data_IF_527816455686
#
_entry.id   IF_527816455686
#
_cell.length_a   1.000
_cell.length_b   1.000
_cell.length_c   1.000
_cell.angle_alpha   90.00
_cell.angle_beta   90.00
_cell.angle_gamma   90.00
#
_symmetry.space_group_name_H-M   'P 1'
#
loop_
_entity.id
_entity.type
_entity.pdbx_description
1 polymer ?
#
# COMPACT_ATOMS: atom_id res chain seq x y z
N UNK A 1 -35.94 -7.77 8.37
CA UNK A 1 -34.57 -6.92 8.54
C UNK A 1 -34.03 -6.51 6.97
N UNK A 2 -33.24 -5.22 6.82
CA UNK A 2 -33.14 -4.93 5.18
C UNK A 2 -31.60 -6.00 4.90
N UNK A 3 -32.03 -6.33 3.30
CA UNK A 3 -30.62 -6.62 2.86
C UNK A 3 -29.62 -6.06 2.72
N UNK A 4 -28.13 -6.67 2.93
CA UNK A 4 -27.35 -5.85 2.74
C UNK A 4 -26.94 -5.67 1.29
N UNK A 5 -26.04 -4.74 0.69
CA UNK A 5 -26.44 -4.47 -0.99
C UNK A 5 -25.14 -3.86 -1.33
N UNK A 6 -24.30 -4.39 -2.56
CA UNK A 6 -23.68 -3.87 -3.55
C UNK A 6 -23.74 -3.21 -4.38
N UNK A 7 -22.79 -1.96 -4.69
CA UNK A 7 -22.81 -1.54 -6.19
C UNK A 7 -21.92 -1.72 -7.06
N UNK A 8 -22.55 -1.21 -8.11
CA UNK A 8 -21.67 -1.59 -9.00
C UNK A 8 -20.17 -0.14 -9.45
N UNK A 9 -20.15 0.41 -8.65
CA UNK A 9 -18.69 1.09 -8.13
C UNK A 9 -18.33 0.56 -6.99
N UNK A 10 -18.27 -0.64 -6.03
CA UNK A 10 -17.94 -0.93 -5.26
C UNK A 10 -18.15 -0.63 -3.70
N UNK A 11 -19.84 0.36 -3.53
CA UNK A 11 -19.70 0.76 -2.27
C UNK A 11 -20.58 -0.49 -2.04
N UNK A 12 -20.58 -0.39 -0.58
CA UNK A 12 -21.54 -1.51 0.61
C UNK A 12 -22.31 -0.90 1.12
N UNK A 13 -23.64 -1.30 1.11
CA UNK A 13 -24.65 -0.73 2.66
C UNK A 13 -25.22 -1.58 2.99
N UNK A 14 -24.78 -1.69 4.06
CA UNK A 14 -25.58 -2.41 5.88
C UNK A 14 -26.65 -2.70 5.98
N UNK A 15 -27.08 -3.55 6.86
CA UNK A 15 -28.31 -4.04 6.67
C UNK A 15 -29.10 -3.42 7.69
N UNK A 16 -28.75 -1.61 8.12
CA UNK A 16 -29.47 -0.51 8.88
C UNK A 16 -29.41 0.53 7.48
N UNK A 17 -28.93 0.39 6.53
CA UNK A 17 -28.85 1.33 5.10
C UNK A 17 -27.45 2.03 5.13
N UNK A 18 -26.68 1.88 5.51
CA UNK A 18 -25.33 2.81 6.06
C UNK A 18 -24.25 2.46 4.74
N UNK A 19 -24.27 3.45 4.11
CA UNK A 19 -23.46 3.36 2.41
C UNK A 19 -21.78 3.59 3.16
N UNK A 20 -21.09 2.97 2.39
CA UNK A 20 -19.83 2.97 2.72
C UNK A 20 -18.72 2.67 1.29
N UNK A 21 -17.55 3.19 0.97
CA UNK A 21 -16.71 2.66 0.50
C UNK A 21 -15.89 1.95 0.85
N UNK A 22 -15.47 0.41 0.65
CA UNK A 22 -15.09 0.06 1.58
C UNK A 22 -12.87 0.08 0.54
N UNK A 23 -12.22 0.45 1.28
CA UNK A 23 -11.02 0.90 1.55
C UNK A 23 -9.76 -0.16 1.22
N UNK A 24 -9.35 -0.98 0.32
CA UNK A 24 -8.16 -1.77 0.80
C UNK A 24 -7.37 -1.63 1.91
N UNK A 25 -7.10 -2.57 2.68
CA UNK A 25 -5.97 -2.58 3.64
C UNK A 25 -4.25 -2.06 3.08
N UNK A 26 -3.76 -2.00 4.06
CA UNK A 26 -2.04 -1.62 3.81
C UNK A 26 -1.57 -2.47 2.42
N UNK A 27 -2.05 -3.58 2.13
CA UNK A 27 -1.30 -4.65 0.88
C UNK A 27 -2.05 -5.28 0.35
N UNK A 28 -4.10 -5.26 0.11
CA UNK A 28 -4.82 -5.96 -0.38
C UNK A 28 -6.12 -5.43 -1.19
N UNK A 29 -6.71 -6.37 -1.05
CA UNK A 29 -8.16 -5.85 -2.15
C UNK A 29 -9.31 -5.66 -0.75
N UNK A 30 -9.99 -4.46 -1.06
CA UNK A 30 -10.87 -3.93 -0.42
C UNK A 30 -12.02 -5.02 0.09
N UNK A 31 -12.68 -4.89 1.21
CA UNK A 31 -13.41 -6.32 2.54
C UNK A 31 -14.22 -5.49 3.22
N UNK A 32 -15.38 -6.48 3.37
CA UNK A 32 -16.60 -5.97 4.30
C UNK A 32 -16.78 -7.15 5.12
N UNK A 33 -17.65 -6.49 6.21
CA UNK A 33 -18.27 -7.80 6.80
C UNK A 33 -19.28 -7.55 6.86
N UNK A 34 -19.70 -8.85 6.78
CA UNK A 34 -21.23 -9.38 6.75
C UNK A 34 -21.74 -10.80 7.55
N UNK A 35 -22.29 -10.86 8.89
CA UNK A 35 -22.94 -11.38 9.31
C UNK A 35 -21.63 -12.29 10.24
N UNK A 36 -20.61 -11.59 11.18
CA UNK A 36 -19.44 -11.73 11.22
C UNK A 36 -18.13 -12.72 10.36
N UNK A 37 -18.50 -12.99 9.49
CA UNK A 37 -17.43 -13.54 8.04
C UNK A 37 -16.89 -11.96 7.49
N UNK A 38 -16.02 -12.13 7.11
CA UNK A 38 -15.40 -11.47 5.92
C UNK A 38 -15.04 -11.52 4.55
N UNK A 39 -15.36 -11.07 3.46
CA UNK A 39 -15.86 -11.01 1.69
C UNK A 39 -14.98 -9.82 1.24
N UNK A 40 -14.46 -9.94 0.53
CA UNK A 40 -13.81 -9.55 -0.69
C UNK A 40 -14.79 -8.96 -1.51
N UNK A 41 -14.74 -7.40 -1.62
CA UNK A 41 -15.54 -6.36 -2.51
C UNK A 41 -15.35 -6.92 -4.07
N UNK A 42 -14.45 -7.21 -4.45
CA UNK A 42 -14.44 -7.51 -6.30
C UNK A 42 -14.95 -8.89 -6.09
N UNK A 43 -15.33 -9.66 -4.85
CA UNK A 43 -15.63 -11.43 -5.66
C UNK A 43 -16.72 -10.92 -5.43
N UNK A 44 -17.73 -10.16 -3.97
CA UNK A 44 -18.76 -10.13 -4.13
C UNK A 44 -19.84 -9.19 -5.40
N UNK A 45 -19.09 -8.54 -5.73
CA UNK A 45 -19.27 -7.88 -6.84
C UNK A 45 -19.48 -8.45 -8.55
N UNK A 46 -18.60 -9.66 -8.78
CA UNK A 46 -18.42 -10.50 -9.41
C UNK A 46 -19.65 -11.58 -9.21
N UNK A 47 -20.01 -11.97 -8.35
CA UNK A 47 -20.75 -12.89 -8.09
C UNK A 47 -22.59 -11.65 -8.29
N UNK A 48 -22.53 -10.69 -7.09
CA UNK A 48 -23.86 -10.25 -7.36
C UNK A 48 -24.14 -9.82 -8.50
N UNK A 49 -23.53 -9.31 -9.59
CA UNK A 49 -23.64 -8.67 -10.81
C UNK A 49 -23.49 -9.81 -11.49
N UNK A 50 -23.47 -11.14 -11.40
CA UNK A 50 -23.55 -12.49 -12.27
C UNK A 50 -22.16 -12.29 -13.42
N UNK A 51 -21.07 -11.82 -13.29
CA UNK A 51 -20.89 -11.48 -14.48
C UNK A 51 -19.76 -12.70 -15.13
N UNK A 52 -19.97 -12.78 -16.71
CA UNK A 52 -19.85 -14.18 -17.34
C UNK A 52 -18.40 -14.40 -17.08
N UNK A 53 -18.51 -16.04 -17.40
CA UNK A 53 -17.48 -17.05 -16.80
C UNK A 53 -17.15 -18.11 -17.23
N UNK A 54 -16.19 -18.67 -17.51
CA UNK A 54 -16.06 -20.07 -17.88
C UNK A 54 -15.87 -20.94 -17.14
N UNK A 55 -15.91 -22.68 -17.27
CA UNK A 55 -15.48 -23.69 -16.45
C UNK A 55 -13.96 -23.65 -16.17
N UNK A 56 -13.79 -23.49 -14.68
CA UNK A 56 -12.31 -23.37 -14.35
C UNK A 56 -11.66 -22.17 -13.78
N UNK A 57 -12.62 -21.23 -13.98
CA UNK A 57 -12.04 -19.76 -13.65
C UNK A 57 -12.91 -19.75 -12.53
N UNK A 58 -12.00 -19.83 -11.74
CA UNK A 58 -12.36 -19.93 -9.89
C UNK A 58 -11.97 -18.11 -9.07
N UNK A 59 -11.12 -17.53 -10.14
CA UNK A 59 -10.24 -16.37 -9.21
C UNK A 59 -11.08 -14.96 -10.36
N UNK A 60 -10.83 -14.01 -9.28
CA UNK A 60 -11.60 -12.63 -9.93
C UNK A 60 -10.56 -11.91 -9.72
N UNK A 61 -10.25 -11.96 -11.50
CA UNK A 61 -9.12 -10.65 -12.00
C UNK A 61 -9.77 -9.20 -11.87
N UNK A 62 -8.64 -8.12 -11.47
CA UNK A 62 -8.73 -6.58 -11.90
C UNK A 62 -7.74 -6.78 -13.14
N UNK A 63 -8.56 -5.91 -14.21
CA UNK A 63 -7.90 -5.79 -15.80
C UNK A 63 -6.71 -4.69 -15.48
N UNK A 64 -7.19 -3.64 -14.52
CA UNK A 64 -5.76 -2.72 -14.53
C UNK A 64 -4.57 -3.13 -14.08
N UNK A 65 -4.60 -4.23 -12.76
CA UNK A 65 -3.88 -4.72 -11.76
C UNK A 65 -3.73 -3.77 -10.54
N UNK A 66 -4.92 -2.87 -10.41
CA UNK A 66 -4.89 -2.07 -9.41
C UNK A 66 -5.90 -2.98 -8.19
N UNK A 67 -5.55 -3.54 -7.14
CA UNK A 67 -6.59 -4.09 -6.19
C UNK A 67 -7.64 -2.86 -5.64
N UNK A 68 -7.30 -1.75 -5.58
CA UNK A 68 -8.15 -0.91 -4.60
C UNK A 68 -9.28 -0.66 -5.85
N UNK A 69 -9.47 -0.68 -6.90
CA UNK A 69 -10.38 -0.44 -8.28
C UNK A 69 -11.58 -1.54 -8.44
N UNK A 70 -12.28 -1.40 -7.68
CA UNK A 70 -13.42 -2.23 -7.32
C UNK A 70 -14.53 -1.60 -8.61
N UNK A 71 -14.37 -0.81 -9.32
CA UNK A 71 -15.45 -0.92 -10.26
C UNK A 71 -16.05 -1.80 -11.16
N UNK A 72 -17.23 -2.50 -11.22
CA UNK A 72 -17.76 -3.80 -11.69
C UNK A 72 -17.11 -3.71 -13.77
N UNK A 73 -16.75 -2.73 -14.44
CA UNK A 73 -16.14 -2.91 -15.41
C UNK A 73 -14.65 -3.43 -15.62
N UNK A 74 -14.21 -2.86 -14.38
CA UNK A 74 -12.00 -3.60 -13.99
C UNK A 74 -12.41 -5.14 -13.57
N UNK A 75 -13.87 -5.66 -13.24
CA UNK A 75 -13.61 -6.84 -12.91
C UNK A 75 -13.72 -7.69 -13.82
N UNK A 76 -13.28 -9.02 -14.26
CA UNK A 76 -13.27 -10.15 -14.51
C UNK A 76 -12.70 -11.73 -14.27
N UNK A 77 -13.41 -12.90 -14.30
CA UNK A 77 -13.14 -13.94 -14.15
C UNK A 77 -11.96 -14.70 -14.82
N UNK A 78 -10.85 -15.14 -13.73
CA UNK A 78 -9.81 -15.76 -14.69
C UNK A 78 -9.92 -17.05 -13.55
N UNK A 79 -8.51 -17.94 -14.42
CA UNK A 79 -8.63 -18.66 -13.81
C UNK A 79 -6.96 -18.60 -12.87
N UNK A 80 -6.71 -19.63 -11.95
CA UNK A 80 -5.32 -19.64 -11.36
C UNK A 80 -3.73 -18.87 -12.18
N UNK A 81 -3.58 -19.21 -13.40
CA UNK A 81 -2.62 -19.27 -14.04
C UNK A 81 -2.57 -18.26 -14.88
N UNK A 82 -3.69 -17.84 -15.25
CA UNK A 82 -4.11 -16.33 -16.00
C UNK A 82 -3.75 -15.43 -15.09
N UNK A 83 -4.20 -15.55 -13.27
CA UNK A 83 -4.38 -14.16 -12.78
C UNK A 83 -2.88 -14.45 -12.16
N UNK A 84 -1.86 -15.33 -12.10
CA UNK A 84 -0.87 -15.00 -12.41
C UNK A 84 0.27 -14.63 -13.01
N UNK A 85 -0.19 -15.03 -14.47
CA UNK A 85 0.37 -14.12 -15.67
C UNK A 85 0.16 -12.67 -15.56
N UNK A 86 -0.90 -12.63 -15.61
CA UNK A 86 -1.07 -11.06 -15.79
C UNK A 86 -0.72 -10.55 -14.73
N UNK A 87 -0.62 -11.04 -13.39
CA UNK A 87 -0.17 -10.18 -11.99
C UNK A 87 1.61 -10.14 -12.62
N UNK A 88 2.02 -10.84 -13.28
CA UNK A 88 3.76 -10.43 -13.87
C UNK A 88 3.70 -9.77 -15.03
N UNK A 89 2.45 -9.88 -15.70
CA UNK A 89 2.79 -8.65 -16.35
C UNK A 89 2.72 -7.22 -16.34
N UNK A 90 1.83 -7.01 -15.39
CA UNK A 90 1.18 -5.66 -14.97
C UNK A 90 1.49 -5.25 -13.50
N UNK A 91 1.88 -6.12 -12.52
CA UNK A 91 2.54 -5.85 -11.32
C UNK A 91 4.01 -4.97 -11.32
N UNK A 92 4.08 -3.72 -11.49
CA UNK A 92 5.55 -3.44 -11.52
C UNK A 92 6.28 -3.95 -10.19
N UNK A 93 5.36 -3.85 -8.78
CA UNK A 93 6.09 -3.66 -7.91
C UNK A 93 6.80 -5.76 -7.33
N UNK A 94 6.13 -6.57 -8.47
CA UNK A 94 6.26 -8.06 -8.57
C UNK A 94 7.94 -8.40 -8.19
N UNK A 95 8.79 -7.81 -7.18
CA UNK A 95 9.80 -8.73 -7.02
C UNK A 95 10.35 -10.07 -7.64
N UNK A 96 11.27 -10.40 -8.21
CA UNK A 96 11.45 -11.61 -8.50
C UNK A 96 12.82 -11.59 -7.12
N UNK A 97 12.43 -12.94 -6.18
CA UNK A 97 13.53 -14.02 -5.72
C UNK A 97 14.64 -14.38 -6.19
N UNK A 98 14.24 -14.60 -7.49
CA UNK A 98 15.55 -15.17 -8.11
C UNK A 98 17.06 -14.23 -7.82
N UNK A 99 17.43 -13.27 -7.71
CA UNK A 99 18.66 -12.85 -7.75
C UNK A 99 19.18 -13.20 -6.17
N UNK A 100 18.56 -12.84 -4.89
CA UNK A 100 18.41 -13.22 -3.68
C UNK A 100 18.82 -14.88 -3.75
N UNK A 101 17.91 -15.82 -3.87
CA UNK A 101 18.41 -17.17 -3.95
C UNK A 101 19.10 -17.78 -4.54
N UNK A 102 19.74 -17.41 -5.67
CA UNK A 102 20.94 -17.03 -6.67
C UNK A 102 21.94 -17.51 -5.76
N UNK A 103 22.50 -18.89 -6.08
CA UNK A 103 23.96 -18.84 -5.95
C UNK A 103 24.61 -19.25 -6.43
N UNK A 104 25.60 -17.93 -6.79
CA UNK A 104 27.04 -18.51 -8.07
C UNK A 104 27.73 -19.70 -7.71
N UNK A 105 27.62 -19.90 -8.83
CA UNK A 105 29.25 -21.18 -9.08
C UNK A 105 30.11 -20.50 -9.97
N UNK A 106 31.20 -21.41 -9.68
CA UNK A 106 32.39 -21.37 -10.92
C UNK A 106 32.45 -22.79 -11.39
N UNK A 107 32.59 -22.65 -12.91
CA UNK A 107 32.40 -23.82 -13.55
C UNK A 107 34.10 -23.68 -14.83
N UNK A 108 33.98 -24.90 -14.58
CA UNK A 108 35.47 -25.12 -15.84
C UNK A 108 35.69 -26.45 -16.79
N UNK A 109 35.80 -26.64 -17.69
CA UNK A 109 36.11 -27.92 -18.11
C UNK A 109 37.19 -28.79 -17.37
N UNK A 110 36.81 -30.37 -17.21
CA UNK A 110 37.77 -31.12 -16.84
C UNK A 110 39.43 -31.24 -17.42
N UNK A 111 40.08 -31.44 -17.02
CA UNK A 111 41.46 -31.73 -17.53
C UNK A 111 41.81 -30.28 -18.11
N UNK A 112 40.96 -29.13 -18.47
CA UNK A 112 41.85 -28.34 -18.72
C UNK A 112 42.10 -26.80 -17.87
N UNK A 113 43.54 -26.38 -18.64
CA UNK A 113 44.19 -25.43 -17.77
C UNK A 113 43.40 -23.30 -18.12
N UNK A 114 41.82 -24.18 -18.92
CA UNK A 114 40.77 -22.87 -18.33
C UNK A 114 40.88 -22.42 -17.13
N UNK A 115 40.34 -21.14 -17.03
CA UNK A 115 40.45 -20.40 -15.70
C UNK A 115 38.85 -20.37 -15.44
N UNK A 116 38.56 -20.45 -14.27
CA UNK A 116 37.05 -20.74 -14.13
C UNK A 116 36.08 -19.67 -14.02
N UNK A 117 35.16 -19.99 -14.59
CA UNK A 117 34.09 -19.06 -15.10
C UNK A 117 32.93 -18.44 -14.11
N UNK A 118 32.80 -17.96 -13.84
CA UNK A 118 31.80 -17.31 -12.69
C UNK A 118 29.94 -17.48 -13.42
N UNK A 119 29.02 -18.25 -13.21
CA UNK A 119 27.36 -17.84 -13.18
C UNK A 119 26.99 -17.81 -12.12
N UNK A 120 26.06 -16.43 -12.38
CA UNK A 120 25.51 -16.29 -11.43
C UNK A 120 24.19 -17.21 -10.68
N UNK A 121 23.84 -18.24 -11.40
CA UNK A 121 23.62 -19.60 -10.85
C UNK A 121 23.75 -20.87 -11.31
N UNK A 122 23.54 -22.00 -10.05
CA UNK A 122 23.56 -23.69 -11.29
C UNK A 122 22.45 -23.31 -12.41
N UNK A 123 21.42 -22.59 -12.36
CA UNK A 123 20.28 -22.84 -13.47
C UNK A 123 20.86 -21.92 -14.49
N UNK A 124 22.39 -20.94 -14.27
CA UNK A 124 22.61 -20.07 -15.45
C UNK A 124 23.64 -20.86 -15.93
N UNK A 125 24.27 -21.55 -15.02
CA UNK A 125 25.77 -22.24 -16.03
C UNK A 125 24.76 -23.90 -16.64
N UNK A 126 24.04 -24.29 -16.21
CA UNK A 126 23.11 -25.53 -17.00
C UNK A 126 22.27 -24.53 -18.00
N UNK A 127 21.91 -23.86 -18.05
CA UNK A 127 21.18 -23.22 -19.48
C UNK A 127 22.50 -23.30 -20.41
N UNK A 128 23.72 -22.17 -20.18
CA UNK A 128 24.59 -22.07 -20.83
C UNK A 128 25.42 -22.99 -21.37
N UNK A 129 25.80 -24.05 -20.48
CA UNK A 129 26.24 -25.35 -20.71
C UNK A 129 25.96 -26.69 -21.58
N UNK A 130 24.38 -26.04 -21.06
CA UNK A 130 23.26 -26.96 -21.68
C UNK A 130 23.47 -28.41 -20.94
N UNK A 131 23.53 -28.13 -19.59
CA UNK A 131 23.52 -29.08 -18.51
C UNK A 131 22.41 -29.44 -17.63
N UNK A 132 22.62 -30.58 -16.74
CA UNK A 132 20.88 -30.21 -15.62
C UNK A 132 21.41 -29.63 -14.77
N UNK A 133 20.64 -28.44 -14.19
CA UNK A 133 21.11 -27.70 -13.18
C UNK A 133 21.36 -28.46 -11.85
N UNK A 134 20.51 -29.60 -11.41
CA UNK A 134 20.36 -30.84 -10.23
C UNK A 134 21.86 -31.13 -10.03
N UNK A 135 22.51 -31.67 -11.30
CA UNK A 135 23.74 -32.75 -11.51
C UNK A 135 24.92 -31.58 -11.34
N UNK A 136 24.63 -30.09 -11.63
CA UNK A 136 25.31 -29.02 -11.38
C UNK A 136 25.51 -28.83 -9.65
N UNK A 137 24.34 -28.91 -9.45
CA UNK A 137 24.17 -28.39 -7.94
C UNK A 137 24.80 -29.72 -6.69
N UNK A 138 24.35 -30.94 -7.21
CA UNK A 138 25.01 -32.31 -6.81
C UNK A 138 26.64 -32.34 -6.74
N UNK A 139 27.32 -31.51 -8.26
CA UNK A 139 28.77 -31.47 -7.96
C UNK A 139 29.39 -30.34 -6.57
N UNK A 140 28.64 -28.62 -6.67
CA UNK A 140 29.06 -28.16 -6.00
C UNK A 140 28.60 -28.27 -4.52
N UNK A 141 27.41 -29.74 -4.31
CA UNK A 141 27.91 -29.93 -2.73
C UNK A 141 28.53 -31.37 -2.49
N UNK A 142 29.59 -31.84 -3.16
CA UNK A 142 30.43 -32.88 -2.98
C UNK A 142 29.84 -34.02 -3.27
N UNK A 143 28.23 -34.63 -3.65
CA UNK A 143 27.94 -35.38 -4.19
C UNK A 143 28.44 -36.60 -5.23
N UNK A 144 28.77 -35.10 -6.11
CA UNK A 144 29.56 -35.34 -7.40
C UNK A 144 30.80 -35.03 -7.73
N UNK A 145 31.57 -35.65 -8.79
CA UNK A 145 32.97 -34.55 -9.03
C UNK A 145 32.94 -34.33 -9.82
N UNK A 146 31.99 -34.63 -11.29
CA UNK A 146 31.73 -33.95 -12.16
C UNK A 146 30.55 -33.94 -13.28
N UNK A 147 30.20 -33.56 -13.63
CA UNK A 147 29.04 -33.61 -15.02
C UNK A 147 29.20 -32.47 -16.13
N UNK A 148 28.95 -33.48 -17.16
CA UNK A 148 28.98 -33.12 -18.72
C UNK A 148 30.53 -32.75 -18.65
N UNK A 149 31.51 -32.76 -18.66
CA UNK A 149 32.45 -33.23 -18.49
C UNK A 149 33.42 -31.70 -17.87
N UNK A 150 32.39 -31.02 -17.23
CA UNK A 150 32.91 -29.77 -16.09
C UNK A 150 33.03 -29.86 -14.83
N UNK A 151 33.69 -29.29 -13.99
CA UNK A 151 33.73 -29.41 -12.76
C UNK A 151 32.86 -27.83 -11.77
N UNK A 152 32.47 -28.14 -10.98
CA UNK A 152 31.90 -26.76 -10.46
C UNK A 152 32.29 -26.64 -8.63
N UNK A 153 32.44 -25.45 -8.41
CA UNK A 153 32.46 -25.48 -6.69
C UNK A 153 31.70 -23.93 -6.93
N UNK A 154 31.29 -23.80 -5.66
CA UNK A 154 30.83 -22.51 -4.71
C UNK A 154 31.48 -21.22 -5.28
N UNK A 155 30.73 -20.32 -5.95
CA UNK A 155 31.13 -19.08 -6.23
C UNK A 155 31.39 -18.36 -5.14
N UNK A 156 31.82 -17.59 -4.17
CA UNK A 156 31.86 -16.24 -3.39
C UNK A 156 30.35 -15.79 -4.11
N UNK A 157 29.68 -15.37 -2.76
CA UNK A 157 28.54 -14.20 -3.01
C UNK A 157 28.77 -13.29 -4.12
N UNK A 158 28.08 -12.89 -5.05
CA UNK A 158 27.60 -11.86 -5.61
C UNK A 158 27.96 -10.50 -4.84
N UNK A 159 29.00 -9.66 -4.74
CA UNK A 159 29.40 -8.83 -3.91
C UNK A 159 27.94 -7.88 -4.40
N UNK A 160 27.80 -7.36 -3.34
CA UNK A 160 26.67 -6.45 -3.34
C UNK A 160 27.46 -5.34 -4.54
N UNK A 161 26.56 -4.27 -5.20
CA UNK A 161 27.11 -3.18 -6.55
C UNK A 161 27.60 -2.58 -5.48
N UNK A 162 28.76 -1.93 -5.55
CA UNK A 162 29.60 -0.61 -5.47
C UNK A 162 29.18 0.43 -5.80
N UNK A 163 27.64 0.82 -5.48
CA UNK A 163 27.14 2.20 -5.99
C UNK A 163 28.84 3.51 -6.17
N UNK A 164 28.79 4.18 -6.89
CA UNK A 164 29.44 5.27 -7.08
C UNK A 164 29.17 6.44 -6.25
N UNK A 165 30.52 6.94 -5.43
CA UNK A 165 29.87 7.91 -4.28
C UNK A 165 28.91 6.97 -2.87
N UNK A 166 29.12 5.94 -2.67
CA UNK A 166 27.89 5.52 -1.52
C UNK A 166 28.77 5.50 -0.37
N UNK A 167 28.52 6.13 0.51
CA UNK A 167 29.25 6.04 1.86
C UNK A 167 28.53 4.80 2.81
N UNK A 168 29.47 4.07 3.71
CA UNK A 168 28.56 3.48 4.90
C UNK A 168 28.83 4.11 6.01
N UNK A 169 28.02 3.85 7.38
CA UNK A 169 28.37 4.63 7.94
C UNK A 169 27.97 3.52 9.23
N UNK A 170 28.38 3.12 10.42
CA UNK A 170 27.75 1.82 11.95
C UNK A 170 26.59 2.30 11.97
N UNK A 171 25.38 1.50 12.36
CA UNK A 171 23.99 1.60 13.12
C UNK A 171 24.10 0.37 14.06
N UNK A 172 24.72 0.90 14.93
CA UNK A 172 24.35 -0.42 15.85
C UNK A 172 25.27 -1.60 15.56
N UNK A 173 24.71 -2.74 15.56
CA UNK A 173 25.80 -3.78 14.85
C UNK A 173 25.62 -4.17 13.23
N UNK A 174 24.85 -2.97 12.82
CA UNK A 174 24.86 -3.23 11.19
C UNK A 174 25.40 -1.71 10.88
N UNK A 175 25.32 -1.50 9.62
CA UNK A 175 25.88 -0.29 8.88
C UNK A 175 24.54 0.23 7.70
N UNK A 176 24.59 1.18 7.57
CA UNK A 176 23.13 1.97 6.75
C UNK A 176 24.60 2.95 5.83
N UNK A 177 23.66 3.37 4.17
CA UNK A 177 25.14 4.05 2.93
C UNK A 177 23.74 5.34 3.24
N UNK A 178 24.61 6.60 2.40
CA UNK A 178 24.18 7.32 2.11
C UNK A 178 22.84 6.92 1.10
N UNK A 179 22.83 5.98 0.44
CA UNK A 179 22.04 5.62 -0.65
C UNK A 179 20.61 5.07 -0.04
N UNK A 180 20.42 5.15 1.00
CA UNK A 180 18.98 4.41 2.10
C UNK A 180 19.77 3.11 1.97
N UNK A 181 20.44 2.22 1.66
CA UNK A 181 21.15 1.14 1.58
C UNK A 181 21.71 0.81 3.68
N UNK A 182 20.82 -1.16 3.51
CA UNK A 182 21.49 -1.53 4.48
C UNK A 182 22.24 -2.93 4.63
N UNK A 183 22.92 -2.65 5.62
CA UNK A 183 24.04 -3.85 5.66
C UNK A 183 23.92 -4.51 7.02
N UNK A 184 23.33 -5.94 7.03
CA UNK A 184 23.08 -6.46 8.14
C UNK A 184 24.67 -6.54 8.87
N UNK A 185 25.05 -7.14 10.64
CA UNK A 185 25.89 -7.74 11.03
C UNK A 185 26.63 -8.81 10.25
N UNK A 186 25.34 -9.62 9.67
CA UNK A 186 26.26 -11.20 8.76
C UNK A 186 26.71 -10.40 7.27
N UNK A 187 27.45 -9.32 7.04
CA UNK A 187 27.20 -8.83 5.71
C UNK A 187 26.38 -8.33 4.70
N UNK A 188 24.98 -9.37 4.86
CA UNK A 188 24.15 -8.90 3.92
C UNK A 188 23.78 -8.13 3.49
N UNK A 189 23.58 -6.94 2.07
CA UNK A 189 23.56 -5.45 2.02
C UNK A 189 21.79 -5.81 1.61
N UNK A 190 20.89 -4.84 1.57
CA UNK A 190 19.59 -4.78 1.17
C UNK A 190 18.92 -3.34 0.90
N UNK A 191 18.33 -3.34 0.01
CA UNK A 191 17.76 -1.81 -0.14
C UNK A 191 16.08 -2.43 0.65
N UNK A 192 16.16 -1.43 1.96
CA UNK A 192 14.46 -1.79 2.62
C UNK A 192 13.66 -1.24 1.59
N UNK A 193 12.89 -2.24 1.49
CA UNK A 193 11.10 -1.20 0.68
C UNK A 193 10.28 -0.91 1.88
N UNK A 194 9.65 -0.05 0.92
CA UNK A 194 8.37 0.59 1.93
C UNK A 194 7.71 -0.43 2.39
N UNK A 195 7.03 0.09 4.04
CA UNK A 195 5.68 -0.30 4.31
C UNK A 195 4.52 0.30 3.94
N UNK A 196 3.14 0.11 3.90
CA UNK A 196 1.85 0.57 3.55
C UNK A 196 1.84 1.89 3.84
N UNK A 197 2.67 2.60 4.76
CA UNK A 197 2.93 3.94 5.09
C UNK A 197 3.27 4.84 4.51
N UNK A 198 4.11 4.15 3.50
CA UNK A 198 5.17 4.84 2.35
C UNK A 198 6.61 4.59 3.00
N UNK A 199 6.55 5.10 4.31
CA UNK A 199 8.00 4.25 5.10
C UNK A 199 8.65 3.35 4.69
N UNK A 200 10.28 3.02 5.05
CA UNK A 200 10.63 1.69 4.92
C UNK A 200 11.36 1.61 6.00
N UNK A 201 11.53 0.32 6.81
CA UNK A 201 12.06 0.31 7.88
C UNK A 201 13.06 -0.70 7.90
N UNK A 202 13.98 -0.54 8.68
CA UNK A 202 15.16 -1.89 8.63
C UNK A 202 15.37 -2.80 10.30
N UNK A 203 15.33 -3.95 10.40
CA UNK A 203 15.62 -4.88 11.63
C UNK A 203 16.89 -4.70 12.05
N UNK A 204 17.36 -4.39 13.21
CA UNK A 204 18.80 -4.61 13.95
C UNK A 204 18.53 -4.60 15.03
N UNK A 205 19.51 -5.95 15.68
CA UNK A 205 19.37 -6.65 16.85
C UNK A 205 17.74 -6.85 17.31
N UNK A 206 16.86 -7.39 16.83
CA UNK A 206 15.69 -7.70 16.58
C UNK A 206 14.90 -6.52 17.03
N UNK A 207 15.37 -5.40 16.53
CA UNK A 207 14.62 -4.25 16.68
C UNK A 207 13.90 -3.36 15.24
N UNK A 208 13.12 -3.16 15.24
CA UNK A 208 12.67 -2.28 13.65
C UNK A 208 12.61 -1.05 14.06
N UNK A 209 13.59 -0.04 12.91
CA UNK A 209 13.95 1.22 12.60
C UNK A 209 13.38 1.82 11.29
N UNK A 210 13.00 3.22 11.13
CA UNK A 210 12.47 3.99 10.64
C UNK A 210 13.98 4.25 9.73
N UNK A 211 13.90 3.66 8.14
CA UNK A 211 15.17 3.81 7.76
C UNK A 211 16.04 4.74 7.26
N UNK A 212 14.85 6.06 7.19
CA UNK A 212 15.51 7.85 7.08
C UNK A 212 16.43 7.73 8.50
N UNK A 213 15.77 7.45 9.78
CA UNK A 213 16.15 7.61 11.02
C UNK A 213 17.35 7.24 11.46
N UNK A 214 17.19 6.06 10.91
CA UNK A 214 18.82 5.50 11.20
C UNK A 214 19.65 5.96 10.51
N UNK A 215 19.83 5.92 9.14
CA UNK A 215 20.44 7.25 8.55
C UNK A 215 20.61 8.55 8.58
N UNK A 216 19.60 9.47 9.40
CA UNK A 216 20.02 10.61 10.37
C UNK A 216 20.72 10.16 11.07
N UNK A 217 20.61 8.95 12.29
CA UNK A 217 21.33 9.46 13.33
C UNK A 217 22.72 8.96 12.87
N UNK A 218 22.91 7.75 12.13
CA UNK A 218 24.52 7.32 12.05
C UNK A 218 25.27 8.28 11.46
N UNK A 219 24.75 9.31 10.32
CA UNK A 219 25.24 10.66 9.33
C UNK A 219 24.84 11.62 10.05
N UNK A 220 24.81 12.02 11.23
CA UNK A 220 24.84 13.27 12.33
C UNK A 220 23.86 14.26 11.99
N UNK A 221 22.64 13.61 11.22
CA UNK A 221 21.80 14.74 11.01
C UNK A 221 20.54 14.99 12.19
N UNK A 222 20.46 13.61 12.79
CA UNK A 222 19.94 13.74 14.20
C UNK A 222 20.88 13.42 15.09
N UNK A 223 20.70 14.09 16.38
CA UNK A 223 21.86 13.27 17.63
C UNK A 223 21.81 12.14 18.48
N UNK A 224 20.46 10.98 17.64
CA UNK A 224 20.24 9.93 17.69
C UNK A 224 19.04 9.73 17.49
N UNK A 225 18.74 8.40 17.27
CA UNK A 225 17.35 7.78 16.93
C UNK A 225 16.30 8.14 17.57
N UNK A 226 16.33 8.31 18.82
CA UNK A 226 14.67 8.81 20.15
C UNK A 226 15.32 10.81 19.60
N UNK A 227 15.56 11.84 18.82
CA UNK A 227 16.05 12.65 18.80
C UNK A 227 14.43 13.44 18.50
N UNK A 228 13.76 14.47 19.55
CA UNK A 228 12.36 14.98 18.66
C UNK A 228 12.09 15.42 17.70
N UNK A 229 13.57 15.79 16.95
CA UNK A 229 12.80 16.35 15.26
C UNK A 229 12.72 15.09 14.75
N UNK A 230 11.80 15.58 13.36
CA UNK A 230 11.63 14.42 12.51
C UNK A 230 12.08 14.88 11.16
N UNK A 231 12.16 13.76 10.46
CA UNK A 231 13.14 13.83 8.91
C UNK A 231 11.82 14.17 8.15
N UNK A 232 12.30 15.07 7.21
CA UNK A 232 11.05 15.52 6.36
C UNK A 232 12.28 14.72 5.17
N UNK A 233 11.23 14.47 4.05
CA UNK A 233 11.98 14.33 3.00
C UNK A 233 11.52 15.23 1.58
N UNK A 234 12.94 15.88 0.99
CA UNK A 234 12.55 17.01 0.50
C UNK A 234 12.11 16.73 -0.88
N UNK A 235 11.67 15.64 -1.35
CA UNK A 235 11.18 15.31 -2.61
C UNK A 235 9.68 14.43 -2.19
N UNK A 236 9.45 14.95 -1.10
CA UNK A 236 7.83 14.25 -0.78
C UNK A 236 7.77 12.79 -0.67
N UNK A 237 8.67 12.20 -0.97
CA UNK A 237 8.24 10.31 -1.23
C UNK A 237 8.97 9.63 -0.43
N UNK A 238 8.59 9.84 1.21
CA UNK A 238 9.18 8.98 1.72
C UNK A 238 9.85 7.53 1.90
N UNK A 239 9.86 6.56 0.61
CA UNK A 239 10.83 5.77 0.38
C UNK A 239 12.17 6.35 -0.33
N UNK A 240 12.50 7.41 -0.71
CA UNK A 240 13.79 7.65 -0.92
C UNK A 240 14.49 8.39 0.12
N UNK A 241 14.68 7.29 0.82
CA UNK A 241 15.94 7.43 1.80
C UNK A 241 17.39 7.75 1.54
N UNK A 242 18.00 8.08 0.07
CA UNK A 242 18.99 9.01 0.09
C UNK A 242 19.29 10.62 1.37
N UNK A 243 20.47 10.29 1.28
CA UNK A 243 21.09 11.05 2.84
C UNK A 243 20.52 12.41 1.80
N UNK A 244 20.96 13.28 1.26
CA UNK A 244 20.19 14.06 0.26
C UNK A 244 19.35 14.71 0.32
N UNK A 245 18.42 13.60 0.35
CA UNK A 245 17.17 14.04 -0.11
C UNK A 245 16.26 13.89 1.87
N UNK A 246 17.29 13.89 2.86
CA UNK A 246 16.50 13.72 4.27
C UNK A 246 16.84 15.27 4.84
N UNK A 247 16.60 15.67 6.08
CA UNK A 247 16.44 16.77 6.59
C UNK A 247 15.81 16.51 7.64
N UNK A 248 16.70 17.84 8.81
CA UNK A 248 15.85 17.19 10.16
C UNK A 248 15.51 18.52 10.39
N UNK A 249 13.40 18.54 10.77
CA UNK A 249 12.90 19.47 10.85
C UNK A 249 11.95 19.52 12.11
N UNK A 250 11.57 20.43 12.63
CA UNK A 250 10.66 20.51 13.62
C UNK A 250 9.31 20.05 13.17
N UNK A 251 8.51 19.39 14.29
CA UNK A 251 6.84 19.03 13.55
C UNK A 251 6.05 19.94 12.77
N UNK A 252 6.31 21.48 13.21
CA UNK A 252 5.54 22.50 12.83
C UNK A 252 6.50 23.05 11.56
N UNK A 253 7.60 23.00 11.73
CA UNK A 253 8.26 22.94 10.02
C UNK A 253 7.84 22.01 8.77
N UNK A 254 8.03 20.16 9.60
CA UNK A 254 6.91 19.16 8.63
C UNK A 254 5.95 19.52 8.02
N UNK A 255 4.88 20.16 9.00
CA UNK A 255 3.46 20.17 8.63
C UNK A 255 3.29 21.57 7.49
N UNK A 256 3.98 22.50 7.81
CA UNK A 256 4.23 23.90 6.70
C UNK A 256 4.49 23.38 5.57
N UNK A 257 5.77 22.77 5.73
CA UNK A 257 6.21 21.80 4.34
C UNK A 257 5.37 21.02 3.28
N UNK A 258 4.61 20.29 4.60
CA UNK A 258 3.60 19.38 3.46
C UNK A 258 2.40 20.35 3.04
N UNK A 259 1.64 21.10 3.56
CA UNK A 259 1.00 22.24 3.31
C UNK A 259 1.30 23.11 2.13
N UNK A 260 2.43 23.27 1.90
CA UNK A 260 3.04 23.95 0.60
C UNK A 260 3.67 23.22 -0.38
N UNK A 261 4.09 21.80 -0.42
CA UNK A 261 4.22 21.04 -1.15
C UNK A 261 3.26 19.84 -1.97
N UNK A 262 2.38 18.75 -0.62
CA UNK A 262 1.40 18.14 -0.74
C UNK A 262 0.42 18.68 -1.45
N UNK A 263 0.05 18.58 -2.56
CA UNK A 263 -0.74 18.61 -3.56
C UNK A 263 -2.35 17.81 -3.37
N UNK A 264 -2.04 16.45 -3.26
CA UNK A 264 -2.27 15.89 -2.51
C UNK A 264 -4.07 15.81 -1.21
N UNK A 265 -2.89 16.84 -0.57
CA UNK A 265 -3.73 17.08 0.96
C UNK A 265 -5.04 17.46 0.80
N UNK A 266 -5.65 16.60 1.48
CA UNK A 266 -7.56 16.95 1.37
C UNK A 266 -7.95 17.31 2.83
N UNK A 267 -8.72 18.41 2.69
CA UNK A 267 -9.39 19.13 4.13
C UNK A 267 -10.42 17.95 4.33
N UNK A 268 -9.93 17.55 5.72
CA UNK A 268 -11.48 16.78 6.24
C UNK A 268 -12.50 17.59 6.55
N UNK A 269 -12.98 18.79 6.21
CA UNK A 269 -13.88 19.51 6.44
C UNK A 269 -14.78 18.74 6.02
N UNK A 270 -15.41 18.53 5.17
CA UNK A 270 -17.05 18.19 4.69
C UNK A 270 -16.87 16.81 4.93
N UNK A 271 -16.09 15.72 5.65
CA UNK A 271 -15.92 14.74 6.35
C UNK A 271 -16.51 14.88 7.92
N UNK A 272 -15.69 16.14 8.09
CA UNK A 272 -16.76 16.29 9.82
C UNK A 272 -17.82 16.94 9.85
N UNK A 273 -17.96 17.71 8.88
CA UNK A 273 -19.06 18.71 8.63
C UNK A 273 -20.35 17.78 8.90
N UNK A 274 -21.33 18.61 9.94
CA UNK A 274 -22.68 17.55 10.09
C UNK A 274 -23.94 18.67 9.13
N UNK A 275 -23.76 18.59 8.25
CA UNK A 275 -25.26 19.48 7.37
C UNK A 275 -26.52 19.56 8.34
N UNK A 276 -26.64 20.91 8.00
CA UNK A 276 -27.84 21.71 8.96
C UNK A 276 -28.75 22.12 8.19
N UNK A 277 -29.79 21.90 8.39
CA UNK A 277 -31.18 22.41 7.57
C UNK A 277 -31.96 23.56 8.78
N UNK A 278 -32.21 25.30 7.73
CA UNK A 278 -32.29 25.78 8.20
C UNK A 278 -33.30 26.80 8.23
N UNK A 279 -34.57 27.37 8.78
CA UNK A 279 -35.69 28.04 8.00
C UNK A 279 -35.53 29.30 9.37
N UNK A 280 -36.81 30.41 8.09
CA UNK A 280 -37.14 31.24 9.00
C UNK A 280 -37.97 31.22 9.81
N UNK A 281 -38.34 31.97 11.17
CA UNK A 281 -39.61 31.74 11.71
C UNK A 281 -40.85 32.14 10.98
N UNK A 282 -42.04 31.62 10.63
CA UNK A 282 -43.12 31.70 10.40
C UNK A 282 -42.76 31.07 8.32
N UNK A 283 -42.03 30.66 8.42
CA UNK A 283 -41.66 30.15 6.98
C UNK A 283 -41.35 28.92 7.09
N UNK A 284 -42.28 28.36 5.67
CA UNK A 284 -42.09 26.32 5.42
C UNK A 284 -40.90 26.38 4.72
N UNK A 285 -40.60 27.33 4.18
CA UNK A 285 -38.98 26.79 3.77
C UNK A 285 -37.66 26.71 4.38
N UNK A 286 -37.49 25.02 4.35
CA UNK A 286 -35.62 24.87 4.82
C UNK A 286 -34.84 24.79 4.02
N UNK A 287 -33.82 25.67 4.09
CA UNK A 287 -32.45 25.87 3.30
C UNK A 287 -31.58 24.96 3.80
N UNK A 288 -30.65 24.07 3.08
CA UNK A 288 -29.73 23.26 3.69
C UNK A 288 -28.30 23.96 3.41
N UNK A 289 -27.49 23.92 4.89
CA UNK A 289 -26.33 24.44 4.66
C UNK A 289 -25.06 23.33 4.83
N UNK A 290 -23.93 23.18 4.19
CA UNK A 290 -23.43 22.59 4.15
C UNK A 290 -22.50 22.15 5.84
N UNK A 291 -22.64 22.71 6.96
CA UNK A 291 -22.13 22.83 8.22
C UNK A 291 -22.77 23.81 8.77
N UNK A 292 -22.69 24.09 10.45
CA UNK A 292 -23.07 25.26 11.21
C UNK A 292 -22.26 26.37 10.78
N UNK A 293 -21.09 25.96 10.32
CA UNK A 293 -20.32 27.17 10.00
C UNK A 293 -20.70 27.70 9.18
N UNK A 294 -21.11 26.79 7.89
CA UNK A 294 -21.81 27.64 6.58
C UNK A 294 -22.85 28.63 6.78
N UNK A 295 -23.94 27.77 8.01
CA UNK A 295 -25.27 28.48 7.78
C UNK A 295 -24.75 29.68 8.73
N UNK A 296 -23.83 29.97 9.70
CA UNK A 296 -23.28 30.97 10.67
C UNK A 296 -22.93 32.54 9.42
N UNK A 297 -21.73 31.90 8.57
CA UNK A 297 -21.77 32.73 7.92
C UNK A 297 -22.43 33.38 6.77
N UNK A 298 -23.16 32.26 6.53
CA UNK A 298 -24.44 32.62 5.38
C UNK A 298 -25.78 33.39 6.01
N UNK A 299 -25.93 33.40 7.58
CA UNK A 299 -27.32 34.13 7.93
C UNK A 299 -26.49 34.96 8.86
N UNK A 300 -25.13 34.74 9.21
CA UNK A 300 -24.57 36.70 10.31
C UNK A 300 -25.07 36.00 11.81
N UNK A 301 -24.85 34.66 12.04
CA UNK A 301 -25.84 34.24 13.11
C UNK A 301 -24.66 33.80 14.20
N UNK A 302 -24.38 33.56 15.58
CA UNK A 302 -23.43 32.63 16.49
C UNK A 302 -23.77 31.41 16.05
N UNK A 303 -22.86 30.50 15.46
CA UNK A 303 -22.38 29.15 15.39
C UNK A 303 -22.38 28.38 16.77
N UNK A 304 -22.18 29.15 17.99
CA UNK A 304 -22.65 28.10 19.20
C UNK A 304 -24.43 28.30 19.74
N UNK A 305 -24.85 29.38 19.07
CA UNK A 305 -26.75 29.50 19.33
C UNK A 305 -27.35 28.37 18.57
N UNK A 306 -26.51 28.60 17.21
CA UNK A 306 -27.24 26.97 16.13
C UNK A 306 -26.82 26.01 16.85
N UNK A 307 -25.74 25.81 17.42
CA UNK A 307 -25.64 24.24 17.92
C UNK A 307 -26.23 24.39 19.32
N UNK A 308 -27.08 25.39 20.22
CA UNK A 308 -27.80 25.01 20.91
C UNK A 308 -29.12 25.13 20.88
N UNK A 309 -29.28 25.17 19.57
CA UNK A 309 -30.56 24.82 18.67
C UNK A 309 -31.18 23.77 18.41
N UNK A 310 -30.03 23.15 17.63
CA UNK A 310 -29.74 21.83 17.25
C UNK A 310 -29.35 20.77 18.43
N UNK A 311 -29.34 21.11 19.69
CA UNK A 311 -29.68 20.58 21.03
C UNK A 311 -30.67 20.28 21.54
N UNK A 312 -31.50 21.24 21.17
CA UNK A 312 -32.65 21.26 21.66
C UNK A 312 -32.61 22.25 23.61
N UNK A 313 -31.48 23.05 23.68
CA UNK A 313 -31.50 23.77 24.26
C UNK A 313 -31.73 25.10 24.38
N UNK A 314 -32.16 25.43 23.23
CA UNK A 314 -32.92 26.98 22.72
C UNK A 314 -33.88 26.50 21.42
N UNK A 315 -34.81 27.52 21.34
CA UNK A 315 -36.04 26.70 20.20
C UNK A 315 -35.73 27.72 19.02
N UNK A 316 -35.01 28.87 19.07
CA UNK A 316 -34.56 29.58 17.66
C UNK A 316 -33.21 30.11 18.20
N UNK A 317 -32.48 30.45 17.18
CA UNK A 317 -31.66 32.06 17.06
C UNK A 317 -31.78 33.07 16.21
N UNK A 318 -32.33 34.08 16.58
CA UNK A 318 -32.18 35.10 15.85
C UNK A 318 -33.86 35.03 15.35
N UNK A 319 -34.29 35.07 14.17
CA UNK A 319 -35.84 34.68 13.40
C UNK A 319 -35.39 33.19 12.88
N UNK A 320 -34.35 32.73 13.13
CA UNK A 320 -34.17 31.01 12.54
C UNK A 320 -34.53 29.80 13.63
N UNK A 321 -34.99 29.02 12.61
CA UNK A 321 -35.29 27.63 13.33
C UNK A 321 -34.12 26.67 13.11
N UNK A 322 -33.46 25.84 13.74
CA UNK A 322 -32.48 24.78 12.76
C UNK A 322 -32.23 23.24 13.12
N UNK A 323 -32.26 22.33 12.32
CA UNK A 323 -32.33 20.80 12.71
C UNK A 323 -31.40 20.42 11.83
N UNK A 324 -30.58 18.88 12.09
CA UNK A 324 -29.92 18.17 11.78
C UNK A 324 -30.53 18.12 10.22
N UNK A 325 -29.70 18.22 8.91
CA UNK A 325 -30.33 17.74 8.07
C UNK A 325 -30.41 15.98 7.91
N UNK A 326 -31.11 15.23 7.39
CA UNK A 326 -30.99 13.67 7.08
C UNK A 326 -30.02 13.42 7.33
N UNK A 327 -29.42 12.20 7.47
CA UNK A 327 -28.10 12.00 7.06
C UNK A 327 -27.67 11.95 5.51
N UNK A 328 -26.91 12.38 4.80
CA UNK A 328 -27.21 12.72 3.80
C UNK A 328 -27.12 11.17 2.71
N UNK A 329 -28.56 11.66 2.29
CA UNK A 329 -28.65 9.90 1.23
C UNK A 329 -27.75 10.45 0.71
N UNK A 330 -26.80 9.20 0.24
CA UNK A 330 -25.57 9.38 -0.33
C UNK A 330 -25.72 9.63 -1.82
N UNK A 331 -24.85 10.75 -2.56
CA UNK A 331 -25.35 11.02 -3.80
C UNK A 331 -24.95 9.74 -4.54
N UNK A 332 -26.82 9.62 -5.75
CA UNK A 332 -26.82 8.62 -6.77
C UNK A 332 -25.55 8.73 -6.96
N UNK A 333 -24.32 8.35 -7.50
CA UNK A 333 -23.39 8.21 -8.81
C UNK A 333 -24.61 7.36 -10.25
N UNK A 334 -23.88 9.26 -11.00
CA UNK A 334 -25.00 8.71 -12.31
C UNK A 334 -24.53 6.97 -13.03
N UNK A 335 -25.82 6.18 -13.30
CA UNK A 335 -25.30 4.92 -13.56
C UNK A 335 -25.11 3.91 -12.54
N UNK A 336 -25.06 4.27 -11.41
CA UNK A 336 -25.09 3.13 -10.31
C UNK A 336 -26.47 2.31 -9.93
N UNK A 337 -26.02 0.77 -10.37
CA UNK A 337 -26.70 0.00 -9.73
C UNK A 337 -26.58 -0.57 -8.67
N UNK A 338 -27.35 -1.02 -7.65
CA UNK A 338 -27.52 -1.80 -6.55
C UNK A 338 -28.00 -3.12 -6.95
N UNK A 339 -27.24 -4.19 -5.80
CA UNK A 339 -27.22 -5.52 -5.66
C UNK A 339 -27.68 -5.95 -4.89
N UNK A 340 -28.93 -7.12 -4.20
CA UNK A 340 -28.56 -8.05 -2.97
C UNK A 340 -27.51 -8.93 -2.96
N UNK A 341 -27.11 -8.69 -1.51
CA UNK A 341 -25.64 -9.20 -1.64
C UNK A 341 -26.43 -11.06 -1.26
N UNK A 342 -26.34 -12.37 -1.52
CA UNK A 342 -27.20 -13.79 -1.50
C UNK A 342 -25.90 -14.12 -0.78
N UNK A 343 -25.53 -14.27 0.33
CA UNK A 343 -24.71 -14.77 1.68
C UNK A 343 -24.69 -16.11 0.91
N UNK A 344 -25.58 -17.29 0.86
CA UNK A 344 -25.53 -18.29 0.22
C UNK A 344 -25.06 -18.66 -1.05
N UNK A 345 -24.44 -17.70 -1.68
CA UNK A 345 -24.03 -18.04 -3.08
C UNK A 345 -22.41 -17.83 -3.25
N UNK A 346 -21.96 -17.46 -1.77
CA UNK A 346 -20.46 -16.86 -1.45
C UNK A 346 -19.66 -17.90 -0.63
N UNK A 347 -19.10 -18.66 -1.79
CA UNK A 347 -17.74 -19.80 -0.74
C UNK A 347 -17.52 -19.43 0.16
#
# INVERSE_FOLDING_TARGET
MRKTQISSHGRYKDSRGVIKTPTPAAKGYASVGIQKKRYLVHRLMAIAFKLPHEEGQNEVNHKNGNPSDNFLGNLEWANHSENIRHSYATNTFRKSSAFKRSKPVLGRKVDSSDEWVKYASAREAARVLKLDSGSISAVVAGKRNKTGGYEFVKAEANEPESLDGEEWKPFLTGHVSSMGRYKSCRGVVSTPSPAASGYSCIGVDGKLYKTHRAIGAAFGILSGVDDPRQIDHTDGNPSNNCLSNLRAVTRSQNIQHSYDTNTERRSNALKLSKPVRGRKRNTEEWTTYASISDAERRLDLNSGNIGAVLKKKQTHTGDYEFEYAEPNEPECLEGEEWRDIEVSELW
#
